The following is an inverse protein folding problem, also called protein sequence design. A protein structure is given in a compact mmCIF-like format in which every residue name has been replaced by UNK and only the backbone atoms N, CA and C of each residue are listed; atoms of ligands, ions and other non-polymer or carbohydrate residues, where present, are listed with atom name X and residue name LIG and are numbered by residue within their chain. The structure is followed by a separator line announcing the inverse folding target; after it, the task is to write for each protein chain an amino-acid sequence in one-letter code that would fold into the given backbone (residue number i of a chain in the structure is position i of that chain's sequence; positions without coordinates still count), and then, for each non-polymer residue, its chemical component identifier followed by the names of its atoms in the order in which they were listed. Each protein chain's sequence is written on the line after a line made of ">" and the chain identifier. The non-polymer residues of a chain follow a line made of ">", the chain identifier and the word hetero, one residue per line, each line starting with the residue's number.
data_IF_448432357753
#
_entry.id   IF_448432357753
#
_cell.length_a   1.000
_cell.length_b   1.000
_cell.length_c   1.000
_cell.angle_alpha   90.00
_cell.angle_beta   90.00
_cell.angle_gamma   90.00
#
_symmetry.space_group_name_H-M   'P 1'
#
loop_
_entity.id
_entity.type
_entity.pdbx_description
1 polymer ?
#
# COMPACT_ATOMS: atom_id res chain seq x y z
N UNK A 1 -7.17 -2.90 29.68
CA UNK A 1 -6.40 -3.42 29.16
C UNK A 1 -6.29 -3.14 27.91
N UNK A 2 -5.48 -2.12 27.45
CA UNK A 2 -5.54 -1.86 25.81
C UNK A 2 -5.21 -3.53 25.14
N UNK A 3 -5.94 -3.49 24.06
CA UNK A 3 -5.79 -5.17 23.18
C UNK A 3 -4.46 -4.76 22.58
N UNK A 4 -3.09 -5.88 22.82
CA UNK A 4 -1.99 -5.83 22.01
C UNK A 4 -2.12 -6.06 20.65
N UNK A 5 -1.73 -5.05 20.03
CA UNK A 5 -1.60 -4.79 18.25
C UNK A 5 -0.76 -6.14 17.43
N UNK A 6 -1.20 -7.18 16.74
CA UNK A 6 -0.64 -7.78 16.39
C UNK A 6 -0.42 -7.30 14.88
N UNK A 7 0.57 -7.18 14.43
CA UNK A 7 1.57 -7.17 13.06
C UNK A 7 1.13 -7.99 11.79
N UNK A 8 0.55 -7.47 11.38
CA UNK A 8 0.41 -8.21 9.77
C UNK A 8 1.30 -8.07 8.44
N UNK A 9 1.82 -8.93 7.99
CA UNK A 9 2.67 -8.62 6.37
C UNK A 9 1.51 -9.04 5.36
N UNK A 10 1.32 -8.30 4.43
CA UNK A 10 0.50 -8.08 3.38
C UNK A 10 1.43 -8.04 2.04
N UNK A 11 0.65 -9.28 1.30
CA UNK A 11 1.85 -9.09 0.06
C UNK A 11 0.32 -9.66 -1.33
N UNK A 12 1.05 -9.57 -2.19
CA UNK A 12 0.41 -10.04 -3.40
C UNK A 12 0.20 -11.06 -3.38
N UNK A 13 -0.71 -12.66 -3.53
CA UNK A 13 -1.13 -14.02 -3.71
C UNK A 13 0.34 -14.65 -4.11
N UNK A 14 0.83 -14.16 -5.64
CA UNK A 14 1.96 -14.92 -6.04
C UNK A 14 3.15 -14.35 -5.59
N UNK A 15 3.35 -13.15 -5.09
CA UNK A 15 4.38 -12.32 -4.99
C UNK A 15 4.93 -12.09 -5.90
N UNK A 16 4.10 -11.16 -6.62
CA UNK A 16 4.06 -10.32 -7.39
C UNK A 16 4.30 -8.99 -6.67
N UNK A 17 4.99 -7.82 -7.61
CA UNK A 17 4.90 -6.21 -6.53
C UNK A 17 3.91 -5.80 -6.62
N UNK A 18 3.53 -5.04 -5.88
CA UNK A 18 2.47 -4.17 -5.49
C UNK A 18 2.79 -2.46 -5.78
N UNK A 19 2.26 -2.14 -7.18
CA UNK A 19 2.72 -0.76 -7.30
C UNK A 19 1.26 0.17 -6.60
N UNK A 20 2.06 1.18 -5.40
CA UNK A 20 0.93 2.44 -4.87
C UNK A 20 0.85 3.40 -5.61
N UNK A 21 -0.18 4.56 -5.67
CA UNK A 21 -0.35 5.70 -6.19
C UNK A 21 0.43 6.13 -4.93
N UNK A 22 1.25 7.33 -5.69
CA UNK A 22 1.82 8.25 -4.93
C UNK A 22 2.06 9.77 -5.37
N UNK A 23 1.89 10.25 -4.60
CA UNK A 23 2.29 12.37 -5.04
C UNK A 23 3.71 12.33 -4.66
N UNK A 24 4.71 12.91 -5.67
CA UNK A 24 5.90 13.34 -4.68
C UNK A 24 6.31 14.98 -5.64
N UNK A 25 7.09 15.34 -4.75
CA UNK A 25 7.24 17.17 -5.00
C UNK A 25 9.12 17.01 -4.79
N UNK A 26 9.66 17.71 -5.10
CA UNK A 26 11.23 18.24 -5.29
C UNK A 26 11.02 19.94 -4.30
N UNK A 27 11.00 19.61 -3.33
CA UNK A 27 11.05 21.43 -3.12
C UNK A 27 12.98 22.09 -3.51
N UNK A 28 12.58 23.10 -3.75
CA UNK A 28 13.59 23.60 -4.42
C UNK A 28 15.32 23.98 -3.75
N UNK A 29 15.45 23.52 -2.02
CA UNK A 29 16.47 23.68 -1.16
C UNK A 29 16.55 22.11 -0.86
N UNK A 30 15.98 21.25 -1.28
CA UNK A 30 16.03 19.65 -0.84
C UNK A 30 16.63 18.99 -2.23
N UNK A 31 17.92 18.20 -2.02
CA UNK A 31 18.01 17.34 -3.27
C UNK A 31 17.64 16.16 -2.67
N UNK A 32 17.02 15.55 -2.30
CA UNK A 32 16.30 14.62 -2.38
C UNK A 32 14.49 14.65 -2.33
N UNK A 33 13.88 14.28 -3.65
CA UNK A 33 12.28 14.06 -3.76
C UNK A 33 11.73 13.78 -2.89
N UNK A 34 10.69 14.22 -2.35
CA UNK A 34 9.91 13.36 -1.27
C UNK A 34 8.80 12.68 -1.69
N UNK A 35 7.58 11.63 -1.15
CA UNK A 35 6.58 11.50 -2.13
C UNK A 35 5.54 10.90 -0.55
N UNK A 36 4.56 10.65 -0.74
CA UNK A 36 3.27 10.67 0.01
C UNK A 36 2.31 9.59 -0.96
N UNK A 37 2.08 8.28 -0.01
CA UNK A 37 1.30 6.97 -0.36
C UNK A 37 0.26 7.62 -0.68
N UNK A 38 -0.42 7.38 -1.29
CA UNK A 38 -2.36 7.70 -1.33
C UNK A 38 -2.92 6.31 -0.45
N UNK A 39 -4.10 6.71 0.66
CA UNK A 39 -4.48 5.63 0.86
C UNK A 39 -6.17 6.22 0.81
N UNK A 40 -6.85 4.74 0.62
CA UNK A 40 -8.14 4.92 0.39
C UNK A 40 -8.99 3.94 1.31
N UNK A 41 -10.51 4.11 1.70
CA UNK A 41 -10.85 3.22 2.13
C UNK A 41 -10.79 1.61 1.97
N UNK A 42 -10.34 0.54 2.78
CA UNK A 42 -10.26 -0.87 2.61
C UNK A 42 -11.31 -1.12 1.93
N UNK A 43 -11.41 -1.67 0.55
CA UNK A 43 -11.84 -2.07 -0.25
C UNK A 43 -11.96 -3.93 -0.61
N UNK A 44 -10.86 -4.21 -0.37
CA UNK A 44 -10.13 -5.78 -0.36
C UNK A 44 -11.00 -6.36 1.13
N UNK A 45 -11.66 -7.46 0.60
CA UNK A 45 -12.26 -8.07 1.89
C UNK A 45 -11.18 -8.37 3.16
N UNK A 46 -10.01 -9.11 2.80
CA UNK A 46 -9.02 -9.59 3.53
C UNK A 46 -8.49 -8.40 4.51
N UNK A 47 -8.35 -7.34 3.90
CA UNK A 47 -7.63 -5.75 4.20
C UNK A 47 -8.66 -5.13 5.55
N UNK A 48 -9.75 -5.51 4.64
CA UNK A 48 -11.04 -5.26 5.85
C UNK A 48 -11.13 -5.66 7.52
N UNK A 49 -10.64 -6.76 7.58
CA UNK A 49 -10.56 -7.30 8.63
C UNK A 49 -9.46 -7.06 9.45
N UNK A 50 -8.87 -6.69 8.62
CA UNK A 50 -7.36 -6.14 8.93
C UNK A 50 -7.52 -4.70 10.32
N UNK A 51 -8.30 -3.77 8.99
CA UNK A 51 -7.50 -2.38 9.21
C UNK A 51 -8.41 -1.36 8.27
N UNK A 52 -9.28 -0.52 8.69
CA UNK A 52 -10.51 -0.07 8.11
C UNK A 52 -9.48 1.12 6.90
N UNK A 53 -8.53 1.48 6.67
CA UNK A 53 -7.68 1.81 5.36
C UNK A 53 -6.79 0.93 4.66
N UNK A 54 -6.56 1.64 3.15
CA UNK A 54 -5.65 0.36 3.00
C UNK A 54 -4.50 1.12 1.94
N UNK A 55 -3.34 1.34 1.09
CA UNK A 55 -2.85 1.59 0.05
C UNK A 55 -3.98 1.70 -1.09
N UNK A 56 -3.58 2.90 -2.18
CA UNK A 56 -4.38 2.63 -3.23
C UNK A 56 -3.41 1.98 -3.84
N UNK A 57 -3.33 0.64 -3.92
CA UNK A 57 -3.01 -0.41 -4.73
C UNK A 57 -3.33 -0.56 -6.55
N UNK A 58 -2.08 -0.08 -7.11
CA UNK A 58 -2.96 -0.01 -8.96
C UNK A 58 -2.92 -1.56 -9.64
N UNK A 59 -3.72 -1.79 -10.38
CA UNK A 59 -3.84 -2.72 -11.15
C UNK A 59 -2.91 -2.55 -12.54
N UNK A 60 -2.09 -3.02 -13.32
CA UNK A 60 -1.30 -3.02 -14.34
C UNK A 60 -1.93 -2.34 -15.22
N UNK A 61 -3.05 -1.72 -15.66
CA UNK A 61 -3.60 -0.78 -16.41
C UNK A 61 -3.82 0.36 -16.02
N UNK A 62 -4.22 0.68 -14.33
CA UNK A 62 -4.14 2.01 -13.31
C UNK A 62 -3.00 2.24 -13.63
N UNK A 63 -1.91 1.73 -13.72
CA UNK A 63 -0.75 1.86 -13.47
C UNK A 63 -0.01 2.78 -14.51
N UNK A 64 -0.26 2.33 -15.71
CA UNK A 64 0.00 2.87 -16.98
C UNK A 64 -0.48 3.74 -17.02
N UNK A 65 -2.14 4.28 -16.34
CA UNK A 65 -2.27 5.58 -16.54
C UNK A 65 -2.47 6.76 -15.64
N UNK A 66 -1.64 6.47 -14.33
CA UNK A 66 -1.23 6.61 -13.28
C UNK A 66 0.05 7.22 -13.80
N UNK A 67 1.14 6.83 -14.85
CA UNK A 67 2.29 7.36 -14.86
C UNK A 67 2.19 8.06 -16.40
N UNK A 68 1.07 8.21 -16.69
CA UNK A 68 1.39 9.32 -18.36
C UNK A 68 1.30 10.79 -17.75
N UNK A 69 2.23 11.55 -18.81
CA UNK A 69 2.75 12.52 -18.42
C UNK A 69 1.55 13.34 -18.67
N UNK A 70 0.47 13.47 -18.70
CA UNK A 70 -0.60 14.25 -19.49
C UNK A 70 -1.57 14.13 -17.52
N UNK A 71 -1.51 15.55 -17.25
CA UNK A 71 -1.98 15.90 -15.95
C UNK A 71 -3.37 15.35 -15.80
N UNK A 72 -3.47 13.99 -14.68
CA UNK A 72 -5.09 13.31 -14.40
C UNK A 72 -6.16 14.06 -14.00
N UNK A 73 -7.28 14.68 -14.81
CA UNK A 73 -8.00 15.69 -14.13
C UNK A 73 -8.53 14.88 -13.11
N UNK A 74 -9.43 15.46 -11.61
CA UNK A 74 -10.20 15.07 -11.01
C UNK A 74 -11.36 14.08 -11.57
N UNK A 75 -12.22 14.47 -12.17
CA UNK A 75 -12.89 13.62 -12.54
C UNK A 75 -12.36 11.98 -13.33
N UNK A 76 -11.44 12.36 -14.12
CA UNK A 76 -11.08 11.11 -14.55
C UNK A 76 -10.28 10.15 -13.08
N UNK A 77 -9.72 10.77 -12.00
CA UNK A 77 -9.23 10.25 -10.81
C UNK A 77 -10.50 9.23 -10.35
N UNK A 78 -11.34 10.17 -9.97
CA UNK A 78 -12.85 9.32 -9.95
C UNK A 78 -13.26 8.19 -10.27
N UNK A 79 -13.25 8.44 -11.79
CA UNK A 79 -13.46 7.29 -12.48
C UNK A 79 -12.39 6.14 -12.19
N UNK A 80 -10.75 5.97 -11.95
CA UNK A 80 -9.90 5.49 -11.99
C UNK A 80 -10.14 4.76 -10.45
N UNK A 81 -10.64 5.23 -9.51
CA UNK A 81 -11.00 4.77 -8.02
C UNK A 81 -12.05 4.03 -8.52
N UNK A 82 -13.40 4.18 -8.79
CA UNK A 82 -14.38 3.59 -9.31
C UNK A 82 -14.30 2.26 -10.28
N UNK A 83 -13.49 2.28 -10.67
CA UNK A 83 -12.96 1.11 -11.25
C UNK A 83 -12.36 0.17 -10.64
N UNK A 84 -11.68 0.80 -9.61
CA UNK A 84 -10.88 -0.07 -8.45
C UNK A 84 -11.64 -1.66 -8.27
N UNK A 85 -10.72 -2.59 -8.71
CA UNK A 85 -10.52 -3.88 -8.07
C UNK A 85 -9.51 -4.39 -7.50
N UNK A 86 -10.44 -5.33 -5.80
CA UNK A 86 -9.00 -5.74 -5.10
C UNK A 86 -8.15 -6.71 -5.83
N UNK A 87 -6.99 -6.61 -5.68
CA UNK A 87 -5.68 -7.42 -5.99
C UNK A 87 -6.13 -8.47 -5.39
N UNK A 88 -5.68 -9.54 -5.64
CA UNK A 88 -5.80 -10.72 -4.75
C UNK A 88 -4.35 -10.93 -3.80
N UNK A 89 -4.55 -10.93 -2.32
CA UNK A 89 -3.85 -10.12 -1.29
C UNK A 89 -3.97 -11.69 -0.12
N UNK A 90 -2.80 -11.86 -0.04
CA UNK A 90 -2.57 -12.99 1.04
C UNK A 90 -2.01 -11.49 2.31
N UNK A 91 -2.04 -12.46 3.63
CA UNK A 91 -2.17 -11.62 4.85
C UNK A 91 -2.04 -12.77 6.02
N UNK A 92 -0.90 -12.64 6.97
CA UNK A 92 -0.46 -13.40 7.79
C UNK A 92 0.31 -12.87 9.08
N UNK A 93 -0.04 -13.07 10.49
CA UNK A 93 0.70 -12.28 11.58
C UNK A 93 1.40 -12.46 11.13
N UNK A 94 2.35 -11.50 11.74
CA UNK A 94 4.04 -11.51 11.70
C UNK A 94 4.75 -11.52 13.73
N UNK A 95 5.96 -11.20 13.60
CA UNK A 95 6.73 -11.24 15.49
C UNK A 95 6.17 -9.63 15.36
N UNK A 96 6.18 -9.22 16.35
CA UNK A 96 6.04 -7.79 16.95
C UNK A 96 7.89 -6.83 16.62
N UNK A 97 8.90 -7.99 16.57
CA UNK A 97 10.27 -7.08 16.19
C UNK A 97 9.68 -6.23 15.40
N UNK A 98 8.87 -6.22 13.98
CA UNK A 98 8.89 -5.40 13.04
C UNK A 98 8.14 -3.55 13.74
N UNK A 99 8.06 -3.85 14.62
CA UNK A 99 7.27 -2.53 15.61
C UNK A 99 8.54 -1.50 15.45
N UNK A 100 9.69 -2.21 15.45
CA UNK A 100 10.99 -1.33 15.77
C UNK A 100 11.30 -1.24 14.29
N UNK A 101 11.54 0.67 13.92
CA UNK A 101 11.80 0.58 12.64
C UNK A 101 14.17 0.23 12.55
N UNK A 102 14.16 -0.15 13.62
CA UNK A 102 15.81 -0.37 13.28
C UNK A 102 16.05 -2.32 13.07
N UNK A 103 14.58 -2.98 13.00
CA UNK A 103 14.89 -4.17 12.98
C UNK A 103 14.73 -4.59 11.26
N UNK A 104 15.88 -5.00 10.41
CA UNK A 104 15.69 -4.96 9.27
C UNK A 104 16.38 -6.30 8.62
N UNK A 105 16.14 -7.32 9.73
CA UNK A 105 16.18 -9.28 9.12
C UNK A 105 15.33 -9.67 8.85
N UNK A 106 15.82 -10.54 7.57
CA UNK A 106 14.84 -11.47 6.71
C UNK A 106 13.52 -12.04 7.38
N UNK A 107 13.56 -12.47 8.95
CA UNK A 107 12.58 -13.09 9.55
C UNK A 107 11.70 -12.32 9.96
N UNK A 108 11.78 -10.99 9.44
CA UNK A 108 10.74 -9.56 9.70
C UNK A 108 9.11 -9.80 9.27
N UNK A 109 9.15 -10.59 8.34
CA UNK A 109 8.08 -11.00 6.87
C UNK A 109 7.69 -12.41 6.91
N UNK A 110 8.76 -13.65 7.99
CA UNK A 110 7.93 -14.39 8.10
C UNK A 110 6.75 -15.06 9.02
N UNK A 111 5.91 -15.84 8.46
CA UNK A 111 4.79 -16.06 9.68
C UNK A 111 5.63 -16.26 10.87
N UNK A 112 4.37 -15.77 12.21
CA UNK A 112 4.25 -16.15 13.46
C UNK A 112 4.09 -17.33 13.46
N UNK A 113 5.06 -18.16 14.23
CA UNK A 113 4.66 -19.65 14.88
C UNK A 113 4.22 -19.38 15.90
#
# INVERSE_FOLDING_TARGET
>A
KTKEKQPFFIEERHHELLAIAAIWRQEKDENLPSFCLLTINAHNPLVKTLHERMPWMLSPLQTQEWLREEQLSAAHLKELLAADKPIDLMAYPVTQAVNSAKYKEKDSIKPKV
#
